data_IF_852383108258
#
_entry.id   IF_852383108258
#
_cell.length_a   1.000
_cell.length_b   1.000
_cell.length_c   1.000
_cell.angle_alpha   90.00
_cell.angle_beta   90.00
_cell.angle_gamma   90.00
#
_symmetry.space_group_name_H-M   'P 1'
#
loop_
_entity.id
_entity.type
_entity.pdbx_description
1 polymer ?
#
# COMPACT_ATOMS: atom_id res chain seq x y z
N UNK A 1 16.45 -49.14 -16.96
CA UNK A 1 16.75 -49.71 -17.86
C UNK A 1 17.12 -48.94 -19.35
N UNK A 2 18.13 -48.19 -18.97
CA UNK A 2 18.63 -47.87 -20.26
C UNK A 2 20.13 -47.51 -20.52
N UNK A 3 21.18 -48.33 -21.19
CA UNK A 3 22.45 -48.09 -20.62
C UNK A 3 22.93 -46.75 -21.68
N UNK A 4 24.27 -46.83 -21.94
CA UNK A 4 25.29 -46.67 -22.47
C UNK A 4 24.94 -44.76 -22.94
N UNK A 5 26.27 -43.81 -22.55
CA UNK A 5 27.15 -43.16 -22.88
C UNK A 5 28.01 -43.01 -22.88
N UNK A 6 29.62 -43.65 -23.76
CA UNK A 6 30.63 -44.06 -23.71
C UNK A 6 31.49 -42.64 -23.88
N UNK A 7 32.39 -42.45 -22.96
CA UNK A 7 33.70 -41.97 -22.91
C UNK A 7 33.87 -40.63 -24.26
N UNK A 8 33.94 -39.31 -24.15
CA UNK A 8 35.36 -38.88 -24.69
C UNK A 8 35.44 -37.53 -23.99
N UNK A 9 36.87 -37.50 -24.36
CA UNK A 9 37.98 -36.59 -23.45
C UNK A 9 37.52 -34.98 -23.55
N UNK A 10 37.33 -34.53 -23.02
CA UNK A 10 37.33 -32.73 -23.11
C UNK A 10 38.73 -32.20 -22.08
N UNK A 11 39.58 -31.99 -22.48
CA UNK A 11 41.10 -31.38 -22.04
C UNK A 11 40.56 -30.08 -21.19
N UNK A 12 41.72 -30.50 -20.62
CA UNK A 12 42.09 -29.39 -19.00
C UNK A 12 42.23 -28.25 -19.77
N UNK A 13 41.08 -27.09 -19.46
CA UNK A 13 41.20 -25.81 -19.00
C UNK A 13 41.03 -25.35 -18.13
N UNK A 14 41.99 -25.00 -17.15
CA UNK A 14 41.38 -24.77 -15.58
C UNK A 14 41.09 -23.54 -15.65
N UNK A 15 40.20 -23.26 -15.01
CA UNK A 15 39.34 -22.23 -14.40
C UNK A 15 40.60 -21.50 -13.49
N UNK A 16 40.87 -20.15 -13.49
CA UNK A 16 41.77 -19.67 -12.31
C UNK A 16 40.86 -19.43 -11.25
N UNK A 17 41.44 -19.96 -10.03
CA UNK A 17 40.92 -19.73 -9.13
C UNK A 17 41.13 -17.87 -8.34
N UNK A 18 39.99 -17.14 -7.71
CA UNK A 18 39.96 -16.37 -7.02
C UNK A 18 41.18 -15.36 -7.21
N UNK A 19 42.49 -16.11 -6.18
CA UNK A 19 43.27 -15.52 -5.95
C UNK A 19 44.68 -15.44 -7.10
N UNK A 20 44.70 -15.69 -8.15
CA UNK A 20 44.91 -14.99 -9.64
C UNK A 20 44.92 -13.79 -10.05
N UNK A 21 43.51 -13.34 -10.08
CA UNK A 21 42.92 -12.45 -10.35
C UNK A 21 43.40 -11.18 -9.86
N UNK A 22 44.32 -10.89 -8.56
CA UNK A 22 44.90 -10.01 -7.66
C UNK A 22 46.29 -9.55 -8.16
N UNK A 23 46.78 -10.44 -9.19
CA UNK A 23 48.21 -9.80 -9.61
C UNK A 23 48.81 -8.78 -11.29
N UNK A 24 47.77 -8.71 -11.35
CA UNK A 24 47.90 -8.31 -12.33
C UNK A 24 47.32 -6.91 -12.64
N UNK A 25 47.66 -6.10 -11.66
CA UNK A 25 47.27 -4.27 -11.51
C UNK A 25 48.24 -3.43 -11.04
N UNK A 26 49.60 -3.66 -11.70
CA UNK A 26 50.91 -3.12 -10.87
C UNK A 26 51.44 -2.31 -12.10
N UNK A 27 51.47 -1.20 -12.34
CA UNK A 27 51.90 -0.03 -13.08
C UNK A 27 51.41 0.69 -15.01
N UNK A 28 51.18 1.43 -14.91
CA UNK A 28 51.11 2.10 -15.88
C UNK A 28 50.15 3.79 -15.58
N UNK A 29 50.99 4.87 -15.46
CA UNK A 29 51.02 5.62 -16.04
C UNK A 29 49.58 6.73 -15.78
N UNK A 30 49.51 8.01 -14.56
CA UNK A 30 48.90 9.16 -14.99
C UNK A 30 48.32 9.55 -16.16
N UNK A 31 47.05 9.52 -16.38
CA UNK A 31 46.23 9.91 -17.63
C UNK A 31 44.87 10.65 -16.49
N UNK A 32 45.23 11.92 -16.67
CA UNK A 32 43.96 12.33 -16.04
C UNK A 32 42.74 12.50 -17.32
N UNK A 33 41.94 11.30 -17.25
CA UNK A 33 40.34 10.89 -17.53
C UNK A 33 39.70 12.30 -16.92
N UNK A 34 39.46 12.70 -17.81
CA UNK A 34 38.05 13.75 -16.69
C UNK A 34 36.67 12.24 -16.87
N UNK A 35 36.45 11.54 -15.75
CA UNK A 35 35.52 10.99 -15.27
C UNK A 35 34.08 11.78 -15.53
N UNK A 36 33.56 12.52 -16.67
CA UNK A 36 32.58 12.60 -16.57
C UNK A 36 31.69 12.24 -16.01
N UNK A 37 31.24 12.53 -14.81
CA UNK A 37 29.84 12.63 -14.27
C UNK A 37 28.97 11.90 -14.96
N UNK A 38 28.76 11.02 -15.07
CA UNK A 38 27.89 10.29 -16.21
C UNK A 38 26.04 10.43 -15.00
N UNK A 39 25.67 11.94 -15.18
CA UNK A 39 24.20 12.37 -14.51
C UNK A 39 23.52 10.83 -14.87
N UNK A 40 23.20 10.06 -13.69
CA UNK A 40 22.28 9.07 -14.37
C UNK A 40 20.97 9.83 -15.01
N UNK A 41 20.57 9.75 -15.75
CA UNK A 41 19.44 10.50 -16.68
C UNK A 41 18.51 10.23 -15.88
N UNK A 42 18.22 11.38 -14.94
CA UNK A 42 16.76 11.76 -13.88
C UNK A 42 15.75 10.53 -15.07
N UNK A 43 15.35 9.53 -14.65
CA UNK A 43 14.27 9.05 -15.27
C UNK A 43 12.90 10.36 -15.68
N UNK A 44 12.64 11.05 -16.40
CA UNK A 44 11.85 11.96 -16.25
C UNK A 44 10.48 11.46 -15.92
N UNK A 45 10.15 11.49 -14.47
CA UNK A 45 8.72 10.97 -14.43
C UNK A 45 7.65 11.55 -15.78
N UNK A 46 7.03 10.33 -16.03
CA UNK A 46 5.96 10.40 -17.62
C UNK A 46 4.88 11.34 -16.64
N UNK A 47 4.41 12.64 -17.66
CA UNK A 47 3.92 13.37 -17.55
C UNK A 47 2.78 13.12 -16.78
N UNK A 48 2.59 13.78 -15.24
CA UNK A 48 1.76 13.35 -14.46
C UNK A 48 0.22 13.13 -15.49
N UNK A 49 -0.74 12.84 -15.33
CA UNK A 49 -1.81 12.92 -15.50
C UNK A 49 -2.53 13.83 -14.76
N UNK A 50 -3.93 14.96 -15.50
CA UNK A 50 -4.01 15.57 -14.25
C UNK A 50 -4.27 15.65 -12.67
N UNK A 51 -3.76 14.69 -12.07
CA UNK A 51 -4.40 14.03 -10.71
C UNK A 51 -3.35 14.82 -9.73
N UNK A 52 -2.83 16.43 -10.31
CA UNK A 52 -2.01 17.25 -8.99
C UNK A 52 -3.42 17.87 -8.33
N UNK A 53 -3.86 17.71 -7.21
CA UNK A 53 -5.08 17.88 -6.28
C UNK A 53 -4.73 18.63 -4.96
N UNK A 54 -5.28 18.95 -4.43
CA UNK A 54 -5.37 19.05 -2.88
C UNK A 54 -5.59 18.09 -2.00
N UNK A 55 -4.90 18.03 -0.96
CA UNK A 55 -5.40 16.97 -0.18
C UNK A 55 -7.39 17.39 0.44
N UNK A 56 -7.70 18.02 -0.20
CA UNK A 56 -9.45 18.47 -0.14
C UNK A 56 -10.31 17.87 -1.03
N UNK A 57 -9.41 18.51 -2.45
CA UNK A 57 -10.11 18.33 -3.70
C UNK A 57 -10.23 16.39 -3.89
N UNK A 58 -8.89 15.84 -3.11
CA UNK A 58 -8.64 14.69 -3.34
C UNK A 58 -10.08 13.99 -2.37
N UNK A 59 -10.43 14.45 -1.41
CA UNK A 59 -11.51 13.71 -0.46
C UNK A 59 -12.97 14.19 -1.25
N UNK A 60 -13.07 15.50 -1.51
CA UNK A 60 -13.92 15.44 -2.46
C UNK A 60 -14.26 14.59 -3.95
N UNK A 61 -13.40 14.18 -4.40
CA UNK A 61 -13.07 13.22 -5.84
C UNK A 61 -13.80 12.12 -5.02
N UNK A 62 -13.06 11.61 -4.18
CA UNK A 62 -13.58 10.36 -3.46
C UNK A 62 -14.87 9.65 -3.36
N UNK A 63 -15.56 11.21 -2.17
CA UNK A 63 -16.43 11.26 -1.97
C UNK A 63 -17.72 11.31 -3.67
N UNK A 64 -17.28 12.26 -4.78
CA UNK A 64 -17.97 12.01 -5.42
C UNK A 64 -18.44 10.48 -6.16
N UNK A 65 -17.22 10.12 -5.73
CA UNK A 65 -16.65 8.93 -6.58
C UNK A 65 -18.09 7.97 -5.81
N UNK A 66 -18.10 7.73 -4.56
CA UNK A 66 -18.63 6.80 -3.98
C UNK A 66 -20.30 6.92 -4.51
N UNK A 67 -21.11 8.52 -4.10
CA UNK A 67 -22.22 9.14 -4.79
C UNK A 67 -22.41 8.61 -5.90
N UNK A 68 -21.47 8.57 -7.22
CA UNK A 68 -21.92 7.16 -8.59
C UNK A 68 -22.16 6.14 -7.79
N UNK A 69 -21.30 5.05 -7.67
CA UNK A 69 -21.23 4.01 -7.37
C UNK A 69 -22.11 3.39 -6.07
N UNK A 70 -22.59 3.87 -5.27
CA UNK A 70 -24.19 3.87 -4.83
C UNK A 70 -25.54 4.40 -5.40
N UNK A 71 -25.57 5.03 -6.44
CA UNK A 71 -26.71 5.18 -7.52
C UNK A 71 -26.43 4.22 -8.51
N UNK A 72 -25.27 3.73 -8.68
CA UNK A 72 -25.35 2.43 -9.74
C UNK A 72 -24.90 3.11 -10.97
N UNK A 73 -24.13 4.34 -10.94
CA UNK A 73 -23.34 5.20 -11.89
C UNK A 73 -22.33 4.80 -12.21
N UNK A 74 -21.49 4.37 -13.65
CA UNK A 74 -20.22 4.23 -13.27
C UNK A 74 -19.41 4.88 -14.63
N UNK A 75 -18.24 5.68 -14.58
CA UNK A 75 -18.00 6.12 -15.71
C UNK A 75 -17.46 4.62 -16.56
N UNK A 76 -17.10 5.19 -17.43
CA UNK A 76 -16.62 4.40 -18.75
C UNK A 76 -15.50 4.06 -18.90
N UNK A 77 -14.48 3.38 -18.59
CA UNK A 77 -13.53 2.83 -18.68
C UNK A 77 -13.08 2.47 -20.05
N UNK A 78 -11.56 3.15 -20.56
CA UNK A 78 -11.12 1.98 -21.62
C UNK A 78 -9.88 1.90 -21.08
N UNK A 79 -9.93 0.66 -20.62
CA UNK A 79 -9.30 -0.50 -20.30
C UNK A 79 -7.63 -0.33 -21.05
N UNK A 80 -7.04 -0.48 -22.25
CA UNK A 80 -6.53 -0.63 -23.00
C UNK A 80 -5.73 0.75 -22.86
N UNK A 81 -6.29 2.02 -23.40
CA UNK A 81 -5.74 3.08 -23.46
C UNK A 81 -5.28 3.87 -21.97
N UNK A 82 -5.99 3.32 -21.33
CA UNK A 82 -5.89 3.70 -19.62
C UNK A 82 -4.30 3.11 -19.24
N UNK A 83 -4.08 1.50 -19.81
CA UNK A 83 -2.81 1.00 -19.34
C UNK A 83 -1.88 1.30 -20.07
N UNK A 84 -2.11 2.02 -21.23
CA UNK A 84 -1.11 2.06 -22.48
C UNK A 84 -0.22 3.42 -21.82
N UNK A 85 -1.42 4.06 -21.46
CA UNK A 85 -1.12 5.88 -21.10
C UNK A 85 0.02 5.17 -19.42
N UNK A 86 -0.40 4.58 -18.69
CA UNK A 86 0.30 4.12 -17.04
C UNK A 86 1.30 3.32 -17.44
N UNK A 87 2.00 3.06 -18.77
CA UNK A 87 2.58 2.37 -18.38
C UNK A 87 4.24 3.48 -18.06
N UNK A 88 4.19 4.54 -17.70
CA UNK A 88 5.33 4.87 -18.08
C UNK A 88 5.48 5.61 -16.51
N UNK A 89 4.31 5.53 -15.38
CA UNK A 89 4.32 6.06 -14.30
C UNK A 89 2.20 5.93 -13.53
N UNK A 90 2.84 6.18 -12.55
CA UNK A 90 1.69 6.31 -11.91
C UNK A 90 1.32 7.79 -10.96
N UNK A 91 -0.16 8.11 -11.14
CA UNK A 91 0.29 9.64 -9.94
C UNK A 91 -1.50 9.29 -9.47
N UNK A 92 -1.31 8.73 -8.31
CA UNK A 92 -2.55 8.58 -7.68
C UNK A 92 -3.17 9.45 -6.60
N UNK A 93 -4.50 9.74 -6.99
CA UNK A 93 -4.79 11.18 -5.92
C UNK A 93 -5.25 10.82 -4.63
N UNK A 94 -5.51 9.72 -3.86
CA UNK A 94 -5.45 9.22 -2.80
C UNK A 94 -4.98 7.87 -2.71
N UNK A 95 -4.62 7.63 -1.06
CA UNK A 95 -3.57 6.42 -0.63
C UNK A 95 -4.75 5.58 -0.22
N UNK A 96 -5.52 4.39 -0.17
CA UNK A 96 -5.84 3.58 0.22
C UNK A 96 -5.70 2.74 1.10
N UNK A 97 -5.63 2.47 2.49
CA UNK A 97 -6.12 1.05 3.33
C UNK A 97 -7.31 0.50 3.79
N UNK A 98 -7.23 -0.45 2.93
CA UNK A 98 -8.50 -1.25 3.40
C UNK A 98 -8.17 -2.30 3.81
N UNK A 99 -9.80 -2.96 4.39
CA UNK A 99 -9.38 -4.06 4.41
C UNK A 99 -9.31 -5.51 3.31
N UNK A 100 -9.27 -6.80 3.58
CA UNK A 100 -8.59 -7.51 2.43
C UNK A 100 -10.25 -8.36 2.20
N UNK A 101 -11.41 -8.12 2.39
CA UNK A 101 -12.12 -8.68 2.38
C UNK A 101 -12.85 -8.33 0.92
N UNK A 102 -13.33 -9.49 0.53
CA UNK A 102 -13.30 -9.39 -1.18
C UNK A 102 -14.77 -8.87 -1.49
N UNK A 103 -15.71 -8.55 -0.28
CA UNK A 103 -16.82 -7.70 -0.67
C UNK A 103 -16.63 -6.20 -0.81
N UNK A 104 -15.20 -6.08 -1.13
CA UNK A 104 -14.95 -4.25 -1.11
C UNK A 104 -13.67 -4.65 -1.81
N UNK A 105 -14.17 -3.46 -2.90
CA UNK A 105 -13.03 -3.19 -3.72
C UNK A 105 -13.15 -1.64 -4.11
N UNK A 106 -12.16 -0.76 -2.96
CA UNK A 106 -12.19 0.56 -3.32
C UNK A 106 -12.11 0.92 -4.12
N UNK A 107 -11.46 0.50 -5.48
CA UNK A 107 -11.65 1.28 -6.89
C UNK A 107 -13.10 1.24 -7.70
N UNK A 108 -13.77 0.29 -7.21
CA UNK A 108 -15.17 0.10 -7.80
C UNK A 108 -15.97 1.31 -6.83
N UNK A 109 -15.67 1.00 -5.19
CA UNK A 109 -16.45 1.89 -4.32
C UNK A 109 -16.55 3.41 -4.23
N UNK A 110 -14.91 4.01 -5.44
CA UNK A 110 -14.97 5.04 -5.44
C UNK A 110 -14.88 5.31 -6.86
N UNK A 111 -15.69 4.78 -7.99
CA UNK A 111 -15.46 4.92 -9.21
C UNK A 111 -14.28 5.80 -9.50
N UNK A 112 -13.58 4.97 -9.81
CA UNK A 112 -12.16 5.24 -9.64
C UNK A 112 -11.02 4.69 -10.91
N UNK A 113 -10.45 4.89 -11.63
CA UNK A 113 -10.13 4.16 -12.55
C UNK A 113 -8.38 3.60 -12.48
N UNK A 114 -8.08 3.44 -13.57
CA UNK A 114 -6.43 2.63 -13.27
C UNK A 114 -5.28 3.88 -12.91
N UNK A 115 -4.83 3.47 -11.58
CA UNK A 115 -3.39 4.71 -10.94
C UNK A 115 -3.34 5.71 -10.36
N UNK A 116 -5.22 5.67 -10.36
CA UNK A 116 -5.77 7.02 -9.19
C UNK A 116 -5.55 6.67 -8.24
N UNK A 117 -5.81 5.20 -7.31
CA UNK A 117 -5.80 5.19 -6.53
C UNK A 117 -4.39 4.44 -5.78
N UNK A 118 -3.76 4.21 -5.07
CA UNK A 118 -2.81 3.37 -4.24
C UNK A 118 -3.47 2.85 -3.18
N UNK A 119 -3.89 1.54 -3.45
CA UNK A 119 -4.57 0.92 -2.21
C UNK A 119 -3.60 -0.55 -1.94
N UNK A 120 -3.13 -0.38 -0.63
CA UNK A 120 -3.21 -1.36 0.57
C UNK A 120 -4.30 -2.09 1.28
N UNK A 121 -3.58 -3.11 0.69
CA UNK A 121 -5.27 -3.90 1.83
C UNK A 121 -4.40 -5.24 2.57
N UNK A 122 -4.90 -5.31 3.84
CA UNK A 122 -4.96 -6.04 4.98
C UNK A 122 -5.97 -6.61 5.76
N UNK A 123 -6.28 -7.99 6.15
CA UNK A 123 -7.74 -8.10 6.63
C UNK A 123 -7.46 -7.10 8.27
N UNK A 124 -8.83 -6.62 8.22
CA UNK A 124 -8.86 -5.52 9.14
C UNK A 124 -8.34 -3.73 9.35
N UNK A 125 -7.70 -3.71 8.16
CA UNK A 125 -7.18 -2.60 7.62
C UNK A 125 -6.44 -2.03 8.58
N UNK A 126 -5.36 -2.66 9.50
CA UNK A 126 -4.38 -1.84 10.30
C UNK A 126 -3.20 -1.86 9.28
N UNK A 127 -2.51 -0.93 10.17
CA UNK A 127 -0.93 -0.13 9.24
C UNK A 127 -0.16 -0.99 10.18
N UNK A 128 0.68 -2.09 9.67
CA UNK A 128 2.00 -2.36 9.97
C UNK A 128 3.05 -1.37 9.34
N UNK A 129 4.66 -2.24 9.41
CA UNK A 129 5.35 -1.35 9.12
C UNK A 129 5.42 -1.31 7.61
N UNK A 130 4.83 -2.82 6.52
CA UNK A 130 5.35 -2.52 5.33
C UNK A 130 3.79 -1.66 4.71
N UNK A 131 2.93 -1.33 5.34
CA UNK A 131 1.66 -0.56 5.18
C UNK A 131 2.18 0.66 5.24
N UNK A 132 2.69 0.99 6.24
CA UNK A 132 3.18 2.40 6.49
C UNK A 132 4.91 2.78 5.41
N UNK A 133 5.30 2.08 5.12
CA UNK A 133 6.39 2.18 3.97
C UNK A 133 5.93 2.35 2.86
N UNK A 134 4.53 1.59 2.86
CA UNK A 134 3.95 1.52 1.32
C UNK A 134 3.28 3.04 1.10
N UNK A 135 2.58 3.23 2.08
CA UNK A 135 1.65 5.08 2.08
C UNK A 135 2.67 6.15 2.29
N UNK A 136 4.48 6.28 3.15
CA UNK A 136 5.21 6.84 3.02
C UNK A 136 5.41 6.84 1.14
N UNK A 137 5.70 5.48 0.50
CA UNK A 137 6.11 5.70 -0.96
C UNK A 137 5.60 6.57 -1.69
N UNK A 138 3.79 6.44 -1.46
CA UNK A 138 2.73 7.21 -2.04
C UNK A 138 2.98 8.37 -1.84
N UNK A 139 3.37 9.15 -0.52
CA UNK A 139 3.16 10.12 -0.21
C UNK A 139 4.67 10.79 -0.81
N UNK A 140 5.77 10.50 -0.52
CA UNK A 140 6.87 10.82 -1.11
C UNK A 140 7.41 11.20 -2.57
N UNK A 141 6.82 9.48 -2.84
CA UNK A 141 7.90 9.24 -4.30
C UNK A 141 6.27 9.61 -5.49
N UNK A 142 5.23 9.54 -5.60
CA UNK A 142 4.29 10.05 -6.04
C UNK A 142 3.22 11.08 -5.66
N UNK A 143 3.33 12.02 -4.41
CA UNK A 143 3.35 12.99 -4.24
C UNK A 143 1.77 13.19 -3.59
N UNK A 144 1.34 11.89 -3.33
CA UNK A 144 -0.18 11.31 -3.07
C UNK A 144 -1.06 12.33 -1.87
N UNK A 145 -1.41 13.30 -1.89
CA UNK A 145 -2.20 14.03 -1.24
C UNK A 145 -3.12 13.80 0.15
N UNK A 146 -3.47 12.44 0.13
CA UNK A 146 -4.89 12.04 0.39
C UNK A 146 -4.25 10.37 1.20
N UNK A 147 -4.07 10.09 2.32
CA UNK A 147 -4.12 8.74 2.93
C UNK A 147 -6.40 8.53 3.23
N UNK A 148 -6.99 7.46 2.98
CA UNK A 148 -7.82 7.43 3.78
C UNK A 148 -7.79 5.73 3.96
N UNK A 149 -8.12 5.60 5.49
CA UNK A 149 -7.99 4.33 6.21
C UNK A 149 -9.53 3.89 6.36
N UNK A 150 -9.87 3.13 5.61
CA UNK A 150 -10.91 2.06 4.79
C UNK A 150 -11.93 1.11 5.62
N UNK A 151 -12.22 1.47 6.76
CA UNK A 151 -12.74 0.31 7.42
C UNK A 151 -14.17 -0.50 6.59
N UNK A 152 -14.83 -0.98 7.51
CA UNK A 152 -16.31 -1.85 6.61
C UNK A 152 -17.10 -2.42 8.39
N UNK A 153 -18.29 -2.17 8.17
CA UNK A 153 -19.35 -3.09 8.60
C UNK A 153 -19.04 -4.50 8.76
N UNK A 154 -19.72 -5.11 9.90
CA UNK A 154 -19.08 -6.74 9.89
C UNK A 154 -18.43 -7.10 9.26
N UNK A 155 -16.81 -6.76 9.71
CA UNK A 155 -15.38 -7.00 9.67
C UNK A 155 -15.21 -8.44 10.30
N UNK A 156 -14.34 -9.17 9.86
CA UNK A 156 -14.52 -10.72 10.08
C UNK A 156 -13.27 -10.97 10.89
N UNK A 157 -11.99 -9.89 10.71
CA UNK A 157 -11.03 -9.58 11.55
C UNK A 157 -11.07 -9.15 12.38
N UNK A 158 -11.96 -8.31 12.88
CA UNK A 158 -12.21 -7.66 14.08
C UNK A 158 -13.24 -8.38 15.12
N UNK A 159 -14.24 -9.14 14.32
CA UNK A 159 -15.21 -10.44 15.19
C UNK A 159 -14.42 -11.27 15.61
N UNK A 160 -13.35 -12.18 14.82
CA UNK A 160 -12.55 -13.03 14.85
C UNK A 160 -11.23 -12.45 16.22
N UNK A 161 -11.02 -11.29 16.15
CA UNK A 161 -10.57 -10.76 17.46
C UNK A 161 -11.29 -10.95 18.84
N UNK A 162 -12.31 -10.18 18.59
CA UNK A 162 -13.31 -10.21 20.11
C UNK A 162 -13.61 -11.67 20.57
N UNK A 163 -13.90 -12.44 19.51
CA UNK A 163 -14.14 -13.98 20.06
C UNK A 163 -12.88 -14.62 20.80
N UNK A 164 -11.98 -14.30 20.16
CA UNK A 164 -10.25 -14.87 20.82
C UNK A 164 -10.34 -14.46 22.17
N UNK A 165 -10.69 -12.97 22.09
CA UNK A 165 -9.97 -12.21 23.49
C UNK A 165 -11.00 -12.65 24.19
N UNK A 166 -12.66 -12.61 24.16
CA UNK A 166 -13.32 -13.38 24.97
C UNK A 166 -13.32 -14.63 25.12
N UNK A 167 -13.08 -15.46 24.39
CA UNK A 167 -12.98 -17.15 24.86
C UNK A 167 -11.70 -17.57 25.60
N UNK A 168 -10.38 -16.77 25.05
CA UNK A 168 -9.19 -16.78 25.74
C UNK A 168 -8.95 -18.22 24.54
N UNK A 169 -9.09 -18.30 22.94
CA UNK A 169 -8.83 -19.10 22.75
C UNK A 169 -7.94 -18.25 21.69
N UNK A 170 -6.77 -18.57 21.60
CA UNK A 170 -5.68 -18.43 20.39
C UNK A 170 -5.85 -19.01 18.89
N UNK A 171 -6.28 -17.58 17.63
CA UNK A 171 -6.37 -18.40 16.33
C UNK A 171 -4.88 -19.39 15.91
N UNK A 172 -5.33 -20.53 14.70
CA UNK A 172 -4.26 -20.82 14.45
C UNK A 172 -3.36 -20.43 13.44
N UNK A 173 -2.00 -20.88 13.30
CA UNK A 173 -1.25 -20.19 12.49
C UNK A 173 -0.35 -18.94 12.42
N UNK A 174 -0.91 -18.20 11.70
CA UNK A 174 -0.41 -16.51 11.80
C UNK A 174 -1.22 -15.59 12.18
N UNK A 175 -2.28 -16.02 12.39
CA UNK A 175 -3.87 -15.35 12.59
C UNK A 175 -3.51 -14.34 13.55
N UNK A 176 -2.99 -14.90 14.85
CA UNK A 176 -2.52 -14.20 16.11
C UNK A 176 -1.44 -12.62 15.99
N UNK A 177 -1.18 -12.73 15.23
CA UNK A 177 -0.52 -11.56 14.51
C UNK A 177 -1.99 -10.47 14.36
N UNK A 178 -2.71 -10.78 13.33
CA UNK A 178 -4.12 -9.70 13.24
C UNK A 178 -4.50 -9.49 14.45
N UNK A 179 -4.58 -10.46 15.02
CA UNK A 179 -5.49 -10.36 16.75
C UNK A 179 -5.13 -9.22 17.53
N UNK A 180 -3.57 -9.44 17.30
CA UNK A 180 -2.49 -8.47 18.20
C UNK A 180 -2.59 -7.18 17.78
N UNK A 181 -2.61 -7.14 15.93
CA UNK A 181 -3.10 -5.58 15.93
C UNK A 181 -4.45 -4.84 16.19
N UNK A 182 -5.07 -5.79 16.41
CA UNK A 182 -6.76 -5.12 16.27
C UNK A 182 -7.13 -5.18 17.85
N UNK A 183 -6.09 -5.53 18.57
CA UNK A 183 -6.51 -5.78 20.23
C UNK A 183 -6.66 -4.50 20.74
N UNK A 184 -5.31 -3.57 20.41
CA UNK A 184 -6.15 -2.40 21.21
C UNK A 184 -7.15 -1.59 20.87
N UNK A 185 -8.09 -1.65 19.87
CA UNK A 185 -9.34 -1.21 19.38
C UNK A 185 -10.50 -1.91 20.19
N UNK A 186 -10.61 -3.06 20.17
CA UNK A 186 -11.17 -4.16 20.57
C UNK A 186 -11.12 -3.50 22.10
N UNK A 187 -10.44 -3.36 23.14
CA UNK A 187 -10.04 -3.31 23.95
C UNK A 187 -10.58 -1.85 24.77
N UNK A 188 -10.60 -0.99 23.58
CA UNK A 188 -10.98 0.86 23.78
C UNK A 188 -12.25 0.74 23.70
N UNK A 189 -12.98 -0.32 22.62
CA UNK A 189 -14.33 -0.15 22.42
C UNK A 189 -15.36 -0.76 23.74
N UNK A 190 -14.30 -2.19 24.19
CA UNK A 190 -15.16 -2.65 25.17
C UNK A 190 -15.83 -1.78 26.47
N UNK A 191 -14.83 -0.71 26.62
CA UNK A 191 -15.51 0.06 27.94
C UNK A 191 -16.38 1.08 27.35
N UNK A 192 -17.09 1.09 26.31
CA UNK A 192 -18.16 2.20 25.47
C UNK A 192 -19.73 1.34 25.32
N UNK A 193 -20.64 1.97 25.50
CA UNK A 193 -22.36 0.94 25.59
C UNK A 193 -22.44 0.83 24.22
N UNK A 194 -23.12 -0.11 23.66
CA UNK A 194 -23.77 -0.26 22.22
C UNK A 194 -22.96 -1.80 21.54
N UNK A 195 -23.19 -1.84 20.31
CA UNK A 195 -22.85 -2.65 19.66
C UNK A 195 -21.00 -2.33 19.88
N UNK A 196 -20.34 -3.75 20.23
CA UNK A 196 -18.87 -3.46 20.59
C UNK A 196 -18.31 -3.93 18.75
N UNK A 197 -18.81 -4.95 17.68
CA UNK A 197 -18.14 -4.99 16.41
C UNK A 197 -18.21 -3.31 16.05
N UNK A 198 -19.14 -2.65 16.24
CA UNK A 198 -18.91 -1.91 15.36
C UNK A 198 -18.54 -0.50 16.11
N UNK A 199 -18.03 -0.41 16.89
CA UNK A 199 -17.10 0.23 17.99
C UNK A 199 -16.04 -0.15 17.60
N UNK A 200 -15.19 -1.55 17.96
CA UNK A 200 -14.18 -1.77 17.40
C UNK A 200 -13.77 -1.67 15.93
N UNK A 201 -14.41 -1.82 15.07
CA UNK A 201 -14.22 -1.02 13.61
C UNK A 201 -13.96 0.38 13.57
N UNK A 202 -14.90 1.07 14.17
CA UNK A 202 -14.42 2.50 13.98
C UNK A 202 -13.41 2.99 14.73
N UNK A 203 -12.88 2.53 16.30
CA UNK A 203 -11.70 2.49 17.19
C UNK A 203 -10.99 1.77 16.09
N UNK A 204 -10.74 0.78 15.70
CA UNK A 204 -9.46 0.66 14.79
C UNK A 204 -9.36 1.27 13.20
N UNK A 205 -9.65 2.38 13.04
CA UNK A 205 -10.33 3.22 12.09
C UNK A 205 -9.41 4.46 12.70
N UNK A 206 -10.24 4.84 13.74
CA UNK A 206 -9.53 5.97 14.09
C UNK A 206 -8.05 5.69 14.54
N UNK A 207 -7.89 4.86 15.37
CA UNK A 207 -6.35 4.46 15.75
C UNK A 207 -5.25 4.23 14.46
N UNK A 208 -5.43 3.30 13.76
CA UNK A 208 -5.01 3.56 12.24
C UNK A 208 -4.87 4.68 11.65
N UNK A 209 -5.25 5.54 11.53
CA UNK A 209 -5.40 7.42 11.04
C UNK A 209 -4.45 8.16 11.74
N UNK A 210 -4.78 7.69 13.10
CA UNK A 210 -3.64 8.17 14.46
C UNK A 210 -2.36 8.05 14.19
N UNK A 211 -2.25 6.60 13.91
CA UNK A 211 -0.47 5.91 13.71
C UNK A 211 -0.11 6.24 12.63
N UNK A 212 -1.02 6.62 11.09
CA UNK A 212 -0.41 7.25 10.00
C UNK A 212 -0.07 8.96 10.06
N UNK A 213 -1.13 9.46 10.89
CA UNK A 213 -0.98 10.80 10.78
C UNK A 213 0.58 10.98 11.72
N UNK A 214 1.24 10.19 12.96
CA UNK A 214 2.44 10.11 13.48
C UNK A 214 3.54 9.40 13.00
N UNK A 215 3.24 9.29 11.95
CA UNK A 215 4.20 8.09 11.23
C UNK A 215 5.46 9.04 10.85
N UNK A 216 6.61 9.13 12.09
CA UNK A 216 7.84 10.08 11.35
C UNK A 216 8.70 8.76 10.43
N UNK A 217 9.76 9.76 9.86
CA UNK A 217 10.08 11.00 9.56
C UNK A 217 8.82 11.79 8.23
N UNK A 218 8.12 10.98 7.73
CA UNK A 218 7.84 11.32 6.35
C UNK A 218 6.20 11.60 6.25
N UNK A 219 4.75 11.16 6.74
CA UNK A 219 3.86 11.42 6.61
C UNK A 219 3.58 12.22 8.42
N UNK A 220 3.99 12.15 9.02
CA UNK A 220 3.41 13.23 9.49
C UNK A 220 4.29 14.94 9.22
N UNK A 221 5.28 14.53 9.25
CA UNK A 221 6.13 15.97 8.40
C UNK A 221 5.33 16.66 7.35
N UNK A 222 4.49 15.38 6.45
CA UNK A 222 3.90 16.01 5.08
C UNK A 222 2.61 16.89 5.89
N UNK A 223 1.95 16.12 7.00
CA UNK A 223 0.70 16.00 7.44
C UNK A 223 0.98 17.79 8.23
N UNK A 224 2.07 17.89 8.68
CA UNK A 224 2.22 19.11 9.58
C UNK A 224 2.48 20.24 8.63
N UNK A 225 2.98 19.78 7.66
CA UNK A 225 2.86 20.77 6.23
C UNK A 225 1.63 20.83 5.12
N UNK A 226 0.84 20.36 5.89
CA UNK A 226 -0.44 19.97 5.06
C UNK A 226 -0.51 20.28 3.95
N UNK A 227 0.19 19.05 3.63
CA UNK A 227 0.49 18.48 1.78
C UNK A 227 -0.02 17.40 2.05
N UNK A 228 -0.08 16.88 2.86
CA UNK A 228 -1.12 15.54 3.43
C UNK A 228 -2.62 15.61 4.26
N UNK A 229 -3.35 15.22 3.90
CA UNK A 229 -4.34 14.93 4.89
C UNK A 229 -4.81 13.52 4.87
N UNK A 230 -4.59 12.70 6.32
CA UNK A 230 -5.38 11.20 6.72
C UNK A 230 -6.58 11.31 7.34
N UNK A 231 -7.24 10.80 6.46
CA UNK A 231 -8.93 10.57 7.14
C UNK A 231 -9.30 9.26 6.93
N UNK A 232 -10.19 9.10 8.56
CA UNK A 232 -11.19 7.52 8.26
C UNK A 232 -12.04 7.40 8.16
N UNK A 233 -12.64 6.14 7.49
CA UNK A 233 -14.64 6.52 6.59
C UNK A 233 -14.33 4.78 6.82
N UNK A 234 -15.78 4.41 6.79
CA UNK A 234 -16.43 3.35 6.98
C UNK A 234 -17.45 2.80 5.86
N UNK A 235 -17.08 1.70 5.10
CA UNK A 235 -17.43 1.16 4.04
C UNK A 235 -18.94 0.74 4.46
N UNK A 236 -20.23 0.74 4.08
CA UNK A 236 -21.30 0.27 4.76
C UNK A 236 -21.73 -1.16 3.91
N UNK A 237 -21.66 -2.25 3.94
CA UNK A 237 -21.59 -3.17 3.05
C UNK A 237 -23.10 -3.33 2.37
N UNK A 238 -24.26 -2.75 3.41
CA UNK A 238 -25.37 -2.62 2.73
C UNK A 238 -25.96 -1.99 1.77
N UNK A 239 -25.03 -0.32 1.08
CA UNK A 239 -25.81 0.43 0.27
C UNK A 239 -24.45 0.85 -0.48
N UNK A 240 -23.12 0.38 0.13
CA UNK A 240 -22.10 0.77 -0.62
C UNK A 240 -21.52 2.35 -0.21
N UNK A 241 -22.28 2.79 0.89
CA UNK A 241 -22.01 4.54 1.09
C UNK A 241 -21.02 3.76 2.27
N UNK A 242 -20.16 5.04 2.05
CA UNK A 242 -18.74 5.51 3.03
C UNK A 242 -19.20 6.31 3.92
N UNK A 243 -19.22 6.16 4.80
CA UNK A 243 -19.19 6.99 5.96
C UNK A 243 -17.68 7.76 6.36
N UNK A 244 -17.61 9.12 6.65
CA UNK A 244 -16.23 9.86 7.09
C UNK A 244 -16.58 9.75 8.42
N UNK A 245 -15.42 9.25 9.53
CA UNK A 245 -14.92 9.73 10.97
C UNK A 245 -14.41 10.80 11.16
#
# INVERSE_FOLDING_TARGET
>A
MCATCKDQACGLNACPTRRQALRVFGASAVGLTFVGSGWAKEVQAPPKPQNVLSPDASLQRLIKGNERYVAGETRRHDFKHEREALVGGQNPYAGILSCADSRIAPEYAFDSGRGDLFVCRVAGNFANDDTVASMEYAVAMLGTPLIMVLGHDSCGAVSATIKSLKDSVPLPGHLPSLVASITPAVNAASKRSGDLLDAAIRQNVVDNVAKLKSATPILNAAVEQRKLSVVGAIYRLKDGKIEIL
#
